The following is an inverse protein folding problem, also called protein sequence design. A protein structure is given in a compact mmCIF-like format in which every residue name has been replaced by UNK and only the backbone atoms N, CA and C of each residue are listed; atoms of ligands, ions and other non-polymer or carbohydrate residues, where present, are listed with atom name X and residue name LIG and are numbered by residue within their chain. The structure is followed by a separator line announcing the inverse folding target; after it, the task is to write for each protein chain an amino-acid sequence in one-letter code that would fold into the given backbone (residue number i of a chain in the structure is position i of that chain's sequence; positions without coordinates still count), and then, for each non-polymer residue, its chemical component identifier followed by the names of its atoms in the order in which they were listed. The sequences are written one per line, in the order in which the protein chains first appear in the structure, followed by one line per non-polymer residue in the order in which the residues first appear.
data_IF_631526390589
#
_entry.id   IF_631526390589
#
_cell.length_a   1.000
_cell.length_b   1.000
_cell.length_c   1.000
_cell.angle_alpha   90.00
_cell.angle_beta   90.00
_cell.angle_gamma   90.00
#
_symmetry.space_group_name_H-M   'P 1'
#
loop_
_entity.id
_entity.type
_entity.pdbx_description
1 polymer ?
#
# COMPACT_ATOMS: atom_id res chain seq x y z
N UNK A 1 -15.03 5.66 16.40
CA UNK A 1 -16.23 5.02 15.95
C UNK A 1 -14.98 4.24 14.95
N UNK A 2 -15.39 2.99 14.37
CA UNK A 2 -14.49 1.83 13.12
C UNK A 2 -14.58 2.78 12.03
N UNK A 3 -13.54 2.65 11.59
CA UNK A 3 -12.88 3.03 9.98
C UNK A 3 -13.54 1.95 9.17
N UNK A 4 -13.64 1.77 7.87
CA UNK A 4 -14.26 0.89 7.01
C UNK A 4 -12.88 0.07 6.60
N UNK A 5 -13.14 -1.17 6.67
CA UNK A 5 -12.28 -2.35 6.46
C UNK A 5 -11.60 -2.95 5.19
N UNK A 6 -10.21 -2.44 5.27
CA UNK A 6 -9.76 -2.91 3.96
C UNK A 6 -9.73 -4.60 3.34
N UNK A 7 -9.51 -4.94 2.24
CA UNK A 7 -9.88 -6.24 1.57
C UNK A 7 -8.56 -5.79 0.15
N UNK A 8 -8.49 -7.22 0.03
CA UNK A 8 -8.22 -7.57 -1.94
C UNK A 8 -8.60 -6.55 -2.69
N UNK A 9 -7.97 -5.98 -3.79
CA UNK A 9 -8.75 -5.11 -4.40
C UNK A 9 -9.09 -3.78 -4.04
N UNK A 10 -9.04 -3.59 -2.87
CA UNK A 10 -8.45 -1.93 -2.35
C UNK A 10 -7.77 -1.00 -2.87
N UNK A 11 -7.71 0.13 -3.55
CA UNK A 11 -6.63 1.31 -3.64
C UNK A 11 -5.90 1.46 -2.48
N UNK A 12 -4.72 1.76 -3.14
CA UNK A 12 -3.45 2.50 -2.22
C UNK A 12 -2.98 3.37 -3.21
N UNK A 13 -2.73 5.07 -2.12
CA UNK A 13 -2.18 6.00 -3.37
C UNK A 13 -1.30 6.08 -2.78
N UNK A 14 0.44 5.84 -3.28
CA UNK A 14 1.70 6.48 -2.55
C UNK A 14 1.58 8.00 -3.23
N UNK A 15 1.59 8.84 -2.06
CA UNK A 15 2.07 10.31 -1.74
C UNK A 15 2.97 10.79 -2.82
N UNK A 16 3.03 11.44 -3.92
CA UNK A 16 4.01 12.24 -4.94
C UNK A 16 4.79 13.38 -4.29
N UNK A 17 6.21 13.81 -4.70
CA UNK A 17 6.81 12.60 -5.35
C UNK A 17 6.84 11.98 -4.95
N UNK A 18 7.01 10.30 -5.41
CA UNK A 18 7.73 9.15 -5.25
C UNK A 18 8.83 8.73 -6.39
N UNK A 19 9.65 7.76 -6.39
CA UNK A 19 10.34 8.12 -7.62
C UNK A 19 10.82 8.81 -8.06
N UNK A 20 12.48 9.14 -7.28
CA UNK A 20 12.76 10.23 -8.07
C UNK A 20 14.67 9.39 -7.91
N UNK A 21 15.70 10.45 -8.87
CA UNK A 21 16.58 9.48 -9.18
C UNK A 21 17.61 9.77 -7.77
N UNK A 22 18.34 8.61 -6.85
CA UNK A 22 18.49 8.77 -5.78
C UNK A 22 20.01 9.93 -5.91
N UNK A 23 20.08 11.00 -5.27
CA UNK A 23 21.31 12.20 -5.66
C UNK A 23 22.67 11.59 -5.60
N UNK A 24 22.59 10.80 -4.73
CA UNK A 24 24.25 9.52 -4.78
C UNK A 24 23.91 8.80 -3.83
N UNK A 25 24.73 7.49 -4.44
CA UNK A 25 25.43 7.14 -5.51
C UNK A 25 24.54 7.06 -6.72
N UNK A 26 25.89 6.94 -8.52
CA UNK A 26 24.73 6.93 -9.70
C UNK A 26 23.45 5.93 -8.98
N UNK A 27 22.26 6.77 -10.15
CA UNK A 27 21.25 6.25 -10.37
C UNK A 27 21.18 5.13 -10.79
N UNK A 28 20.52 3.86 -10.81
CA UNK A 28 20.38 2.66 -11.48
C UNK A 28 20.02 3.00 -12.85
N UNK A 29 20.38 2.27 -14.07
CA UNK A 29 20.02 2.71 -15.53
C UNK A 29 18.85 1.56 -15.61
N UNK A 30 17.71 2.02 -15.76
CA UNK A 30 17.20 3.19 -16.23
C UNK A 30 17.10 3.86 -15.15
N UNK A 31 17.35 5.21 -14.96
CA UNK A 31 17.16 6.40 -14.01
C UNK A 31 15.70 6.02 -14.23
N UNK A 32 15.12 6.48 -12.54
CA UNK A 32 14.10 6.55 -12.39
C UNK A 32 13.26 7.97 -12.72
N UNK A 33 12.28 7.77 -13.13
CA UNK A 33 11.35 9.16 -13.46
C UNK A 33 10.62 9.58 -12.88
N UNK A 34 10.08 10.36 -11.76
CA UNK A 34 9.09 11.12 -10.75
C UNK A 34 7.40 11.03 -12.03
N UNK A 35 6.67 10.71 -11.30
CA UNK A 35 5.21 10.67 -12.18
C UNK A 35 3.99 10.69 -11.09
N UNK A 36 2.93 11.36 -11.35
CA UNK A 36 2.01 11.12 -10.99
C UNK A 36 1.41 10.09 -9.79
N UNK A 37 0.76 10.39 -8.78
CA UNK A 37 0.23 9.41 -7.85
C UNK A 37 -0.38 8.11 -8.87
N UNK A 38 -0.26 6.76 -8.70
CA UNK A 38 -1.45 5.94 -9.04
C UNK A 38 -1.63 5.37 -8.12
N UNK A 39 -3.05 4.72 -8.72
CA UNK A 39 -3.78 3.70 -7.44
C UNK A 39 -3.45 2.67 -7.76
N UNK A 40 -2.78 1.84 -6.51
CA UNK A 40 -2.19 0.25 -6.37
C UNK A 40 -3.05 -0.95 -5.88
N UNK A 41 -3.56 -1.36 -6.80
CA UNK A 41 -4.65 -2.42 -5.75
C UNK A 41 -3.82 -3.22 -5.11
N UNK A 42 -4.99 -3.62 -3.54
CA UNK A 42 -3.95 -4.40 -2.28
C UNK A 42 -4.25 -5.85 -3.66
N UNK A 43 -3.45 -6.85 -3.16
CA UNK A 43 -3.42 -7.97 -4.14
C UNK A 43 -3.08 -9.31 -3.11
N UNK A 44 -2.76 -9.10 -2.07
CA UNK A 44 -2.61 -10.06 -1.03
C UNK A 44 -3.78 -9.80 0.07
N UNK A 45 -4.20 -11.02 0.46
CA UNK A 45 -4.98 -10.98 2.01
C UNK A 45 -5.04 -12.08 2.59
N UNK A 46 -5.74 -12.38 3.44
CA UNK A 46 -5.97 -13.41 4.63
C UNK A 46 -7.33 -14.25 4.05
N UNK A 47 -7.00 -15.63 3.09
CA UNK A 47 -7.98 -16.28 2.52
C UNK A 47 -8.93 -16.97 3.19
N UNK A 48 -8.48 -16.85 4.72
CA UNK A 48 -9.73 -17.41 5.48
C UNK A 48 -11.00 -16.47 5.90
N UNK A 49 -10.75 -15.38 6.15
CA UNK A 49 -11.19 -14.23 6.06
C UNK A 49 -11.50 -12.97 5.34
N UNK A 50 -13.04 -12.92 5.27
CA UNK A 50 -13.85 -12.56 4.16
C UNK A 50 -14.57 -11.38 4.80
N UNK A 51 -14.33 -10.16 3.61
CA UNK A 51 -14.37 -8.49 4.15
C UNK A 51 -15.45 -8.34 2.71
N UNK A 52 -16.88 -8.99 2.88
CA UNK A 52 -17.57 -8.59 1.66
C UNK A 52 -16.93 -9.04 0.77
N UNK A 53 -16.71 -10.19 0.91
CA UNK A 53 -16.90 -11.16 0.06
C UNK A 53 -15.52 -11.67 -0.46
N UNK A 54 -14.32 -10.80 -0.13
CA UNK A 54 -12.63 -10.61 -0.31
C UNK A 54 -11.86 -10.72 0.32
N UNK A 55 -10.90 -11.31 0.98
CA UNK A 55 -10.15 -11.84 1.43
C UNK A 55 -9.50 -10.70 2.14
N UNK A 56 -9.64 -10.58 3.30
CA UNK A 56 -9.42 -9.17 4.42
C UNK A 56 -7.63 -9.25 4.20
N UNK A 57 -7.72 -7.34 3.91
CA UNK A 57 -6.60 -6.93 4.15
C UNK A 57 -5.72 -6.82 5.80
N UNK A 58 -4.41 -6.82 5.76
CA UNK A 58 -4.10 -7.33 7.12
C UNK A 58 -2.06 -6.09 7.14
N UNK A 59 -2.11 -5.49 7.99
CA UNK A 59 -0.51 -4.85 7.78
C UNK A 59 0.48 -6.39 7.05
N UNK A 60 1.58 -6.43 6.54
CA UNK A 60 2.40 -6.90 5.32
C UNK A 60 1.81 -7.24 4.26
N UNK A 61 0.12 -7.10 4.18
CA UNK A 61 -0.13 -7.02 2.74
C UNK A 61 0.49 -6.11 1.70
N UNK A 62 0.26 -6.96 0.66
CA UNK A 62 0.86 -6.77 -0.57
C UNK A 62 0.15 -5.53 -1.70
N UNK A 63 0.58 -4.85 -2.24
CA UNK A 63 -0.11 -4.15 -3.60
C UNK A 63 0.42 -4.76 -4.46
N UNK A 64 -0.17 -4.47 -5.82
CA UNK A 64 0.68 -4.26 -7.02
C UNK A 64 1.92 -3.74 -6.99
N UNK A 65 3.35 -4.14 -7.67
CA UNK A 65 3.95 -3.16 -8.20
C UNK A 65 3.14 -1.74 -9.09
N UNK A 66 4.03 -0.78 -9.17
CA UNK A 66 3.91 0.16 -9.83
C UNK A 66 4.49 -0.18 -11.29
N UNK A 67 3.31 -0.06 -12.29
CA UNK A 67 3.67 0.04 -13.60
C UNK A 67 4.07 0.64 -15.17
N UNK A 68 4.28 1.81 -15.05
CA UNK A 68 4.86 3.02 -15.29
C UNK A 68 6.28 2.74 -15.53
N UNK A 69 6.82 2.65 -16.92
CA UNK A 69 8.05 2.48 -17.52
C UNK A 69 8.99 3.26 -17.38
N UNK A 70 9.19 4.63 -16.34
CA UNK A 70 10.05 5.38 -15.45
C UNK A 70 10.12 4.60 -14.36
N UNK A 71 9.35 3.77 -13.44
CA UNK A 71 9.20 3.57 -12.53
C UNK A 71 9.99 2.09 -12.18
N UNK A 72 11.56 2.52 -11.91
CA UNK A 72 12.50 1.09 -11.94
C UNK A 72 13.26 1.57 -10.46
N UNK A 73 12.92 0.34 -9.74
CA UNK A 73 12.72 -1.16 -9.60
C UNK A 73 11.29 -1.49 -9.20
N UNK A 74 10.51 -0.50 -9.67
CA UNK A 74 9.02 -0.58 -9.15
C UNK A 74 8.31 -1.61 -8.52
N UNK A 75 8.73 -1.78 -7.29
CA UNK A 75 8.24 -2.73 -5.99
C UNK A 75 6.96 -2.93 -5.24
N UNK A 76 6.52 -3.75 -4.94
CA UNK A 76 5.19 -3.54 -4.18
C UNK A 76 5.02 -2.75 -2.72
N UNK A 77 4.06 -1.29 -3.20
CA UNK A 77 3.71 -1.61 -1.56
C UNK A 77 3.02 -2.28 -0.40
N UNK A 78 3.30 -1.91 0.63
CA UNK A 78 3.01 -3.27 1.66
C UNK A 78 1.96 -2.34 2.65
N UNK A 79 1.42 -2.94 3.37
CA UNK A 79 0.39 -1.86 4.69
C UNK A 79 1.47 -2.08 5.78
N UNK A 80 1.44 -0.71 5.78
CA UNK A 80 2.67 -0.67 7.49
C UNK A 80 1.99 -0.36 8.72
N UNK A 81 0.71 -0.07 8.93
CA UNK A 81 -0.19 0.22 9.56
C UNK A 81 -1.44 -0.43 9.88
N UNK A 82 -2.07 -0.55 10.95
CA UNK A 82 -3.15 -1.34 10.84
C UNK A 82 -4.05 -1.07 12.23
N UNK A 83 -5.02 -1.42 12.42
CA UNK A 83 -5.55 -1.65 13.29
C UNK A 83 -4.88 -2.21 15.33
N UNK A 84 -4.97 -0.90 16.38
CA UNK A 84 -4.49 -1.92 17.39
C UNK A 84 -4.98 -2.86 18.17
N UNK A 85 -6.49 -3.03 18.05
CA UNK A 85 -7.30 -3.80 18.94
C UNK A 85 -7.44 -5.29 18.19
N UNK A 86 -7.82 -5.00 16.85
CA UNK A 86 -8.44 -6.23 15.95
C UNK A 86 -7.57 -6.42 14.86
N UNK A 87 -7.06 -8.17 15.10
CA UNK A 87 -6.53 -9.07 14.52
C UNK A 87 -7.21 -9.92 13.81
N UNK A 88 -6.63 -10.36 12.39
CA UNK A 88 -7.24 -11.22 11.20
C UNK A 88 -5.93 -11.87 11.15
N UNK A 89 -5.84 -13.22 11.49
CA UNK A 89 -5.12 -14.36 11.21
C UNK A 89 -3.69 -14.12 12.19
N UNK A 90 -3.61 -13.58 13.74
CA UNK A 90 -2.69 -12.61 13.88
C UNK A 90 -2.11 -11.70 13.76
N UNK A 91 -2.49 -10.77 12.50
CA UNK A 91 -1.26 -9.40 12.22
C UNK A 91 -2.88 -8.38 12.19
N UNK A 92 -2.59 -6.99 12.37
CA UNK A 92 -3.02 -6.16 12.60
C UNK A 92 -3.81 -5.93 11.36
N UNK A 93 -5.41 -5.40 11.72
CA UNK A 93 -6.40 -5.65 10.59
C UNK A 93 -5.98 -4.36 9.58
N UNK A 94 -6.22 -4.06 8.37
CA UNK A 94 -5.89 -2.79 7.43
C UNK A 94 -7.04 -2.05 7.38
N UNK A 95 -7.36 -1.13 7.60
CA UNK A 95 -8.23 -0.41 7.37
C UNK A 95 -8.28 0.92 6.54
N UNK A 96 -9.01 1.86 6.10
CA UNK A 96 -9.21 3.40 5.14
C UNK A 96 -8.31 4.32 5.84
N UNK A 97 -7.15 4.72 4.94
CA UNK A 97 -6.60 5.81 5.51
C UNK A 97 -5.17 5.06 6.64
N UNK A 98 -5.31 3.77 6.21
CA UNK A 98 -4.24 3.57 7.45
C UNK A 98 -2.76 3.47 6.02
N UNK A 99 -1.12 3.60 6.96
CA UNK A 99 0.01 4.37 6.18
C UNK A 99 0.30 2.69 5.15
N UNK A 100 0.68 2.99 4.01
CA UNK A 100 1.15 2.00 3.53
C UNK A 100 3.19 2.28 3.25
N UNK A 101 4.11 1.80 3.46
CA UNK A 101 5.21 1.73 2.79
C UNK A 101 5.27 1.25 1.28
N UNK A 102 6.39 1.62 0.47
CA UNK A 102 6.87 1.80 -0.91
C UNK A 102 8.48 1.28 -0.68
N UNK A 103 8.92 0.46 -0.06
CA UNK A 103 10.40 0.11 0.04
C UNK A 103 11.41 0.06 -1.38
N UNK A 104 10.27 -0.60 -2.41
CA UNK A 104 10.20 -1.20 -3.56
C UNK A 104 10.57 0.53 -4.21
N UNK A 105 10.08 1.52 -3.94
CA UNK A 105 10.52 2.38 -4.48
C UNK A 105 11.75 3.87 -4.41
N UNK A 106 12.55 4.16 -5.36
CA UNK A 106 14.04 4.95 -5.04
C UNK A 106 13.10 6.50 -4.56
N UNK A 107 13.16 6.97 -3.79
CA UNK A 107 13.35 8.36 -3.57
C UNK A 107 13.99 8.93 -2.05
N UNK A 108 13.61 10.24 -1.93
CA UNK A 108 14.80 10.87 -0.66
C UNK A 108 14.39 9.81 0.37
N UNK A 109 15.36 10.32 1.64
CA UNK A 109 14.86 9.96 2.76
C UNK A 109 13.98 10.85 3.82
N UNK A 110 13.19 10.01 4.14
CA UNK A 110 12.52 8.83 4.26
C UNK A 110 11.58 8.21 2.78
N UNK A 111 11.56 6.77 3.23
CA UNK A 111 11.16 5.83 1.93
C UNK A 111 9.48 6.44 1.85
N UNK A 112 9.10 6.20 0.41
CA UNK A 112 7.59 6.70 -0.03
C UNK A 112 6.56 6.22 0.89
N UNK A 113 5.70 6.62 1.08
CA UNK A 113 4.38 6.06 2.07
C UNK A 113 3.25 6.57 1.17
N UNK A 114 2.35 5.98 1.30
CA UNK A 114 0.82 5.88 0.60
C UNK A 114 -0.52 5.74 1.90
N UNK A 115 -1.60 5.58 1.51
CA UNK A 115 -2.97 5.34 2.33
C UNK A 115 -4.01 4.67 1.68
N UNK A 116 -4.27 3.49 2.15
CA UNK A 116 -5.45 2.82 2.12
C UNK A 116 -6.11 4.02 1.45
N UNK A 117 -7.36 3.91 0.50
CA UNK A 117 -8.12 4.97 -0.08
C UNK A 117 -9.86 4.46 0.27
N UNK A 118 -10.60 4.81 -0.07
CA UNK A 118 -11.39 4.58 0.39
C UNK A 118 -12.41 4.31 -1.15
N UNK A 119 -13.50 3.34 -1.24
CA UNK A 119 -14.37 3.54 -0.09
C UNK A 119 -13.77 2.40 1.09
N UNK A 120 -12.92 0.98 0.37
CA UNK A 120 -12.30 0.19 1.06
C UNK A 120 -14.27 -0.91 1.72
N UNK A 121 -14.77 -1.38 2.17
CA UNK A 121 -15.51 -1.78 2.52
C UNK A 121 -16.35 -1.34 3.54
N UNK A 122 -17.40 -0.72 3.40
CA UNK A 122 -18.30 0.72 4.14
C UNK A 122 -19.03 0.01 5.77
N UNK A 123 -19.55 -1.24 5.13
CA UNK A 123 -20.29 -2.04 6.00
C UNK A 123 -19.85 -2.78 6.98
N UNK A 124 -18.31 -3.20 7.40
CA UNK A 124 -17.35 -3.21 7.88
C UNK A 124 -16.65 -2.83 8.46
N UNK A 125 -16.96 -2.08 9.94
CA UNK A 125 -15.87 -1.26 10.30
C UNK A 125 -14.99 -1.98 11.50
N UNK A 126 -13.78 -1.18 11.52
CA UNK A 126 -12.43 -1.96 12.10
C UNK A 126 -12.22 -0.58 13.02
N UNK A 127 -11.81 -1.03 14.80
CA UNK A 127 -11.43 0.10 15.47
C UNK A 127 -9.85 0.18 15.65
#
# INVERSE_FOLDING_TARGET
MGTPAARLGDQVIQQAPHCHAPIHPPAPVPTPVPHPPLPLAIIKGEPTVLIGGQPAARVTDQTAPCALPGCVPNGPGMVAMGSFTVLIGNLPAARMGDMTAHPGCVAPIPSPVGKILPPCCPTVLVG
#
